data_IF_753160943274
#
_entry.id   IF_753160943274
#
_cell.length_a   1.000
_cell.length_b   1.000
_cell.length_c   1.000
_cell.angle_alpha   90.00
_cell.angle_beta   90.00
_cell.angle_gamma   90.00
#
_symmetry.space_group_name_H-M   'P 1'
#
loop_
_entity.id
_entity.type
_entity.pdbx_description
1 polymer ?
#
# COMPACT_ATOMS: atom_id res chain seq x y z
N UNK A 1 -9.68 -28.75 -17.13
CA UNK A 1 -9.62 -27.77 -16.08
C UNK A 1 -8.13 -27.56 -15.42
N UNK A 2 -7.64 -26.41 -15.15
CA UNK A 2 -6.01 -26.43 -14.90
C UNK A 2 -6.27 -26.54 -13.22
N UNK A 3 -5.14 -27.25 -12.67
CA UNK A 3 -5.37 -27.58 -11.60
C UNK A 3 -5.43 -26.36 -10.44
N UNK A 4 -6.30 -26.13 -9.01
CA UNK A 4 -6.67 -24.81 -8.76
C UNK A 4 -5.27 -25.24 -8.17
N UNK A 5 -4.39 -23.83 -8.22
CA UNK A 5 -2.71 -23.13 -7.33
C UNK A 5 -3.09 -22.77 -6.05
N UNK A 6 -2.77 -24.05 -5.04
CA UNK A 6 -3.00 -23.51 -3.63
C UNK A 6 -2.39 -22.49 -3.92
N UNK A 7 -3.42 -21.81 -2.83
CA UNK A 7 -3.10 -20.17 -2.41
C UNK A 7 -1.82 -20.50 -1.19
N UNK A 8 -0.79 -19.35 -1.84
CA UNK A 8 0.38 -19.32 -1.02
C UNK A 8 -0.09 -18.39 0.17
N UNK A 9 0.22 -19.11 1.54
CA UNK A 9 0.15 -18.54 2.79
C UNK A 9 0.26 -16.94 2.85
N UNK A 10 -0.71 -16.63 3.01
CA UNK A 10 -0.15 -15.33 3.33
C UNK A 10 1.02 -14.72 4.49
N UNK A 11 1.91 -13.42 4.33
CA UNK A 11 2.78 -13.07 5.17
C UNK A 11 2.51 -13.14 6.97
N UNK A 12 1.21 -12.44 6.59
CA UNK A 12 0.93 -12.34 7.69
C UNK A 12 0.50 -13.75 8.96
N UNK A 13 -0.07 -14.63 8.60
CA UNK A 13 -0.43 -15.87 8.95
C UNK A 13 0.86 -17.11 8.71
N UNK A 14 2.24 -16.96 7.73
CA UNK A 14 2.96 -17.71 8.16
C UNK A 14 4.02 -17.38 9.09
N UNK A 15 4.00 -15.76 9.42
CA UNK A 15 4.87 -15.29 10.51
C UNK A 15 4.38 -15.49 11.66
N UNK A 16 2.82 -15.41 12.26
CA UNK A 16 2.26 -15.97 13.31
C UNK A 16 2.83 -17.58 13.45
N UNK A 17 3.28 -18.21 12.92
CA UNK A 17 4.00 -19.71 13.07
C UNK A 17 5.39 -19.90 13.79
N UNK A 18 6.04 -18.70 13.02
CA UNK A 18 7.67 -18.96 13.01
C UNK A 18 8.58 -17.76 14.00
N UNK A 19 9.25 -18.34 14.57
CA UNK A 19 10.33 -17.56 15.08
C UNK A 19 11.76 -16.87 14.50
N UNK A 20 11.23 -16.82 13.12
CA UNK A 20 12.96 -16.46 12.23
C UNK A 20 12.15 -15.68 11.05
N UNK A 21 13.01 -15.00 10.48
CA UNK A 21 12.82 -14.39 9.06
C UNK A 21 12.95 -15.42 8.28
N UNK A 22 11.92 -15.97 6.90
CA UNK A 22 11.99 -17.22 6.21
C UNK A 22 12.95 -16.58 5.24
N UNK A 23 13.72 -17.60 5.00
CA UNK A 23 14.82 -17.34 3.83
C UNK A 23 14.71 -16.80 2.87
N UNK A 24 13.51 -17.17 2.42
CA UNK A 24 13.02 -16.25 0.80
C UNK A 24 12.29 -14.83 0.84
N UNK A 25 12.88 -14.23 2.40
CA UNK A 25 12.34 -12.65 2.90
C UNK A 25 13.78 -11.73 2.87
N UNK A 26 15.25 -12.85 3.09
CA UNK A 26 16.36 -12.63 3.54
C UNK A 26 16.85 -11.96 2.08
N UNK A 27 16.94 -10.76 1.73
CA UNK A 27 17.42 -9.65 0.79
C UNK A 27 19.40 -10.55 0.92
N UNK A 28 20.22 -10.31 -0.42
CA UNK A 28 21.26 -10.87 -0.24
C UNK A 28 21.86 -9.21 0.33
N UNK A 29 23.06 -9.28 1.08
CA UNK A 29 23.97 -7.97 1.68
C UNK A 29 24.09 -7.37 1.04
N UNK A 30 24.31 -6.92 -0.29
CA UNK A 30 24.32 -6.11 -0.64
C UNK A 30 23.18 -5.66 -1.33
N UNK A 31 22.14 -6.11 -0.86
CA UNK A 31 20.69 -5.11 -1.40
C UNK A 31 19.93 -4.65 -0.28
N UNK A 32 20.97 -4.99 1.09
CA UNK A 32 19.86 -4.55 2.51
C UNK A 32 20.18 -2.69 2.79
N UNK A 33 19.39 -2.43 3.00
CA UNK A 33 19.74 -0.85 3.71
C UNK A 33 21.07 -0.78 4.27
N UNK A 34 22.01 0.05 4.04
CA UNK A 34 23.03 0.33 4.44
C UNK A 34 22.74 1.81 5.68
N UNK A 35 22.43 1.03 6.81
CA UNK A 35 21.89 1.98 8.18
C UNK A 35 22.89 2.82 8.63
N UNK A 36 24.83 2.46 8.33
CA UNK A 36 26.10 3.65 9.05
C UNK A 36 26.35 4.64 8.02
N UNK A 37 25.27 4.91 6.84
CA UNK A 37 25.82 5.79 6.00
C UNK A 37 24.30 6.76 5.91
N UNK A 38 23.05 6.71 6.62
CA UNK A 38 21.93 7.59 6.92
C UNK A 38 22.82 8.75 6.98
N UNK A 39 22.86 9.89 6.16
CA UNK A 39 22.98 11.38 6.70
C UNK A 39 21.68 11.78 7.22
N UNK A 40 21.70 12.08 8.56
CA UNK A 40 20.47 12.64 9.23
C UNK A 40 20.98 14.21 9.57
N UNK A 41 22.23 14.57 9.05
CA UNK A 41 22.50 16.30 8.58
C UNK A 41 21.91 16.97 8.02
N UNK A 42 21.24 16.39 6.79
CA UNK A 42 21.18 17.31 5.34
C UNK A 42 20.00 18.32 5.62
N UNK A 43 19.07 18.12 6.64
CA UNK A 43 18.38 19.42 7.26
C UNK A 43 17.54 19.00 6.45
N UNK A 44 17.21 18.56 4.92
CA UNK A 44 16.20 18.89 3.77
C UNK A 44 14.96 17.46 3.85
N UNK A 45 13.89 17.66 4.61
CA UNK A 45 13.18 17.02 4.70
C UNK A 45 12.56 17.17 3.34
N UNK A 46 11.84 15.82 3.62
CA UNK A 46 10.39 15.81 2.47
C UNK A 46 9.63 17.31 2.05
N UNK A 47 9.61 17.71 0.76
CA UNK A 47 8.69 19.08 0.28
C UNK A 47 7.78 18.95 1.63
N UNK A 48 7.04 19.84 2.59
CA UNK A 48 5.74 19.80 2.75
C UNK A 48 4.90 20.68 2.13
N UNK A 49 3.54 20.48 1.12
CA UNK A 49 3.12 21.54 0.13
C UNK A 49 1.79 21.69 1.63
N UNK A 50 1.56 23.20 1.30
CA UNK A 50 0.10 23.31 2.13
C UNK A 50 -0.85 23.43 0.95
N UNK A 51 -1.92 23.24 0.78
CA UNK A 51 -2.77 23.03 -0.27
C UNK A 51 -3.72 23.84 0.07
N UNK A 52 -3.82 24.62 1.31
CA UNK A 52 -5.22 25.78 1.59
C UNK A 52 -5.55 26.86 0.48
N UNK A 53 -5.06 27.11 -0.39
CA UNK A 53 -4.84 27.98 -0.91
C UNK A 53 -4.55 27.61 -2.63
N UNK A 54 -4.80 26.56 -2.83
CA UNK A 54 -4.81 25.77 -3.45
C UNK A 54 -6.12 26.33 -4.54
N UNK A 55 -7.02 26.61 -4.57
CA UNK A 55 -8.52 27.17 -5.37
C UNK A 55 -8.24 28.55 -4.93
N UNK A 56 -7.90 29.39 -4.14
CA UNK A 56 -7.70 30.75 -3.60
C UNK A 56 -6.12 31.92 -4.28
N UNK A 57 -6.49 32.71 -3.97
CA UNK A 57 -5.48 34.16 -4.31
C UNK A 57 -3.67 33.22 -4.05
N UNK A 58 -3.55 32.34 -3.63
CA UNK A 58 -2.39 32.00 -3.35
C UNK A 58 -1.68 30.61 -4.66
N UNK A 59 -2.72 30.09 -5.46
CA UNK A 59 -2.89 28.90 -5.83
C UNK A 59 -1.52 29.15 -7.07
N UNK A 60 -1.13 30.35 -7.62
CA UNK A 60 0.23 30.32 -8.46
C UNK A 60 1.62 29.60 -7.35
N UNK A 61 1.73 29.84 -6.15
CA UNK A 61 2.80 29.67 -5.35
C UNK A 61 2.70 28.13 -4.82
N UNK A 62 1.05 27.68 -4.86
CA UNK A 62 1.27 26.30 -4.36
C UNK A 62 1.19 25.70 -5.71
N UNK A 63 1.05 25.99 -7.28
CA UNK A 63 1.28 25.09 -8.22
C UNK A 63 2.93 25.10 -8.30
N UNK A 64 3.77 26.35 -8.25
CA UNK A 64 5.42 26.77 -8.43
C UNK A 64 5.88 25.84 -7.31
N UNK A 65 5.62 25.38 -6.00
CA UNK A 65 5.51 24.47 -4.83
C UNK A 65 5.78 23.13 -5.54
N UNK A 66 4.61 22.61 -6.04
CA UNK A 66 4.20 21.59 -6.66
C UNK A 66 5.35 21.07 -7.76
N UNK A 67 5.55 21.75 -8.55
CA UNK A 67 6.56 21.88 -9.61
C UNK A 67 7.86 21.74 -9.37
N UNK A 68 8.31 22.71 -8.44
CA UNK A 68 9.71 22.44 -7.83
C UNK A 68 9.84 21.12 -6.88
N UNK A 69 9.10 20.69 -6.04
CA UNK A 69 9.00 19.31 -5.56
C UNK A 69 9.23 18.12 -6.53
N UNK A 70 8.14 18.12 -7.77
CA UNK A 70 8.35 17.31 -8.65
C UNK A 70 9.44 16.92 -9.28
N UNK A 71 10.34 18.17 -9.30
CA UNK A 71 11.56 18.90 -10.10
C UNK A 71 12.40 18.30 -9.80
N UNK A 72 12.68 18.22 -8.09
CA UNK A 72 13.95 18.37 -7.74
C UNK A 72 13.92 17.14 -6.70
N UNK A 73 12.51 16.53 -6.52
CA UNK A 73 12.45 15.55 -5.54
C UNK A 73 11.63 14.00 -5.80
N UNK A 74 11.12 14.66 -6.89
CA UNK A 74 9.86 13.55 -7.33
C UNK A 74 8.86 13.00 -6.54
N UNK A 75 8.62 13.67 -4.80
CA UNK A 75 7.75 13.55 -4.41
C UNK A 75 7.70 14.19 -3.36
N UNK A 76 6.23 14.71 -2.58
CA UNK A 76 6.05 15.78 -1.58
C UNK A 76 4.76 15.21 -1.19
N UNK A 77 5.35 15.58 0.82
CA UNK A 77 3.25 15.75 1.34
C UNK A 77 2.71 16.98 1.44
N UNK A 78 2.02 16.41 1.43
CA UNK A 78 0.84 17.83 1.52
C UNK A 78 0.01 17.71 3.01
N UNK A 79 -0.42 18.94 2.99
CA UNK A 79 -1.08 19.42 4.50
C UNK A 79 -2.41 19.92 3.60
N UNK A 80 -3.24 20.22 4.63
CA UNK A 80 -4.58 20.74 3.92
C UNK A 80 -5.52 20.84 2.85
N UNK A 81 -5.47 19.10 2.43
CA UNK A 81 -5.36 18.96 1.29
C UNK A 81 -7.31 18.61 1.30
N UNK A 82 -8.22 18.90 2.52
CA UNK A 82 -9.43 19.34 1.94
C UNK A 82 -10.50 17.82 2.59
N UNK A 83 -9.50 17.20 3.02
CA UNK A 83 -10.30 15.71 2.90
C UNK A 83 -10.53 15.34 4.35
N UNK A 84 -11.90 15.30 4.89
CA UNK A 84 -11.91 15.31 6.21
C UNK A 84 -11.05 14.08 7.27
N UNK A 85 -10.40 14.58 8.50
CA UNK A 85 -9.89 13.24 8.98
C UNK A 85 -10.21 12.06 9.22
N UNK A 86 -12.04 12.57 9.25
CA UNK A 86 -12.71 11.21 10.07
C UNK A 86 -13.04 10.13 8.65
N UNK A 87 -12.58 10.84 7.42
CA UNK A 87 -12.71 9.41 6.35
C UNK A 87 -11.29 9.34 5.94
N UNK A 88 -10.20 9.50 6.50
CA UNK A 88 -8.89 9.08 6.13
C UNK A 88 -8.50 7.69 7.45
N UNK A 89 -9.49 8.49 8.71
CA UNK A 89 -9.54 6.97 9.88
C UNK A 89 -10.49 6.68 9.59
N UNK A 90 -11.58 6.44 9.23
CA UNK A 90 -12.40 5.76 8.80
C UNK A 90 -11.59 4.29 7.47
N UNK A 91 -10.91 4.91 6.49
CA UNK A 91 -10.36 4.09 5.91
C UNK A 91 -9.24 3.56 6.61
N UNK A 92 -8.45 3.72 7.45
CA UNK A 92 -7.53 2.92 7.89
C UNK A 92 -8.17 2.27 8.97
N UNK A 93 -9.24 2.16 9.06
CA UNK A 93 -9.90 0.99 10.90
C UNK A 93 -10.50 0.56 9.64
N UNK A 94 -11.15 0.66 8.58
CA UNK A 94 -11.70 -0.71 7.53
C UNK A 94 -10.99 -1.32 7.05
N UNK A 95 -9.68 -0.92 6.45
CA UNK A 95 -8.03 -1.73 6.02
C UNK A 95 -7.97 -2.73 7.33
N UNK A 96 -7.62 -2.00 8.65
CA UNK A 96 -7.36 -2.86 9.89
C UNK A 96 -7.83 -4.05 10.24
N UNK A 97 -9.31 -3.92 9.92
CA UNK A 97 -10.39 -4.51 10.24
C UNK A 97 -10.48 -6.19 9.57
N UNK A 98 -10.42 -6.11 7.97
CA UNK A 98 -10.33 -6.48 6.96
C UNK A 98 -8.76 -7.79 6.84
N UNK A 99 -7.78 -6.75 7.21
CA UNK A 99 -6.58 -7.80 7.64
C UNK A 99 -6.06 -8.30 9.13
N UNK A 100 -7.65 -8.07 9.98
CA UNK A 100 -7.54 -8.42 11.12
C UNK A 100 -8.67 -9.87 10.78
N UNK A 101 -9.69 -10.26 9.82
CA UNK A 101 -10.25 -11.37 9.81
C UNK A 101 -9.52 -12.59 9.52
N UNK A 102 -10.24 -13.36 9.51
CA UNK A 102 -9.53 -14.76 9.89
C UNK A 102 -9.11 -15.45 8.28
N UNK A 103 -8.04 -15.92 8.28
CA UNK A 103 -7.08 -16.28 6.99
C UNK A 103 -7.79 -16.88 5.94
N UNK A 104 -9.44 -17.50 6.16
CA UNK A 104 -10.54 -18.06 5.64
C UNK A 104 -11.28 -17.32 4.93
N UNK A 105 -11.19 -16.11 5.35
CA UNK A 105 -12.79 -14.97 4.98
C UNK A 105 -11.69 -14.27 4.24
N UNK A 106 -10.16 -13.80 4.25
CA UNK A 106 -9.26 -12.85 3.67
C UNK A 106 -9.35 -13.46 2.04
N UNK A 107 -8.88 -14.91 2.25
CA UNK A 107 -8.73 -15.76 1.32
C UNK A 107 -9.60 -15.90 0.07
N UNK A 108 -10.87 -15.68 0.59
CA UNK A 108 -11.56 -15.14 -0.47
C UNK A 108 -11.82 -14.09 -1.12
N UNK A 109 -10.62 -13.66 -1.72
CA UNK A 109 -10.11 -12.15 -2.42
C UNK A 109 -8.77 -12.51 -2.52
N UNK A 110 -8.26 -13.50 -2.87
CA UNK A 110 -6.99 -14.21 -2.71
C UNK A 110 -6.62 -14.10 -4.94
N UNK A 111 -5.68 -14.00 -5.32
CA UNK A 111 -5.50 -14.04 -6.41
C UNK A 111 -3.82 -13.63 -6.79
N UNK A 112 -3.32 -14.54 -7.93
CA UNK A 112 -2.05 -14.95 -7.93
C UNK A 112 -1.73 -13.84 -9.68
N UNK A 113 -3.17 -13.52 -10.10
CA UNK A 113 -2.71 -12.96 -11.38
C UNK A 113 -3.05 -11.44 -11.13
N UNK A 114 -1.93 -11.22 -11.99
CA UNK A 114 -1.59 -9.45 -12.00
C UNK A 114 -3.22 -9.00 -12.24
N UNK A 115 -3.10 -9.34 -13.27
CA UNK A 115 -4.89 -8.72 -14.13
C UNK A 115 -5.78 -8.66 -13.48
N UNK A 116 -6.26 -9.59 -12.23
CA UNK A 116 -7.54 -9.37 -11.45
C UNK A 116 -7.77 -8.32 -10.83
N UNK A 117 -8.65 -7.17 -10.77
CA UNK A 117 -8.73 -5.72 -10.63
C UNK A 117 -9.10 -6.06 -9.12
N UNK A 118 -9.52 -6.73 -7.97
CA UNK A 118 -9.73 -7.27 -6.78
C UNK A 118 -9.10 -8.25 -6.41
N UNK A 119 -7.79 -8.11 -5.96
CA UNK A 119 -7.06 -8.82 -5.34
C UNK A 119 -6.43 -8.79 -4.23
N UNK A 120 -6.38 -9.93 -2.88
CA UNK A 120 -5.74 -10.17 -1.97
C UNK A 120 -4.69 -10.99 -2.77
N UNK A 121 -3.31 -10.54 -2.43
CA UNK A 121 -1.86 -11.24 -2.57
C UNK A 121 -0.94 -10.82 -1.38
N UNK A 122 0.54 -11.51 -1.55
CA UNK A 122 1.54 -10.92 -0.79
C UNK A 122 2.57 -10.86 -1.59
N UNK A 123 3.50 -10.90 -1.41
CA UNK A 123 4.71 -9.71 -1.97
C UNK A 123 4.41 -9.24 -2.79
N UNK A 124 5.02 -9.35 -4.11
CA UNK A 124 4.86 -8.31 -5.63
C UNK A 124 4.31 -9.35 -6.79
N UNK A 125 5.46 -10.51 -7.17
CA UNK A 125 4.51 -11.11 -7.90
C UNK A 125 5.20 -12.86 -7.25
N UNK A 126 4.76 -13.27 -6.98
CA UNK A 126 4.74 -14.89 -6.01
C UNK A 126 5.63 -15.68 -7.28
N UNK A 127 5.14 -15.60 -8.45
CA UNK A 127 5.23 -16.21 -9.54
C UNK A 127 6.81 -16.29 -10.12
N UNK A 128 7.31 -14.93 -10.14
CA UNK A 128 8.40 -14.93 -10.69
C UNK A 128 9.86 -14.24 -9.63
N UNK A 129 9.03 -14.00 -8.21
CA UNK A 129 10.17 -13.12 -7.82
C UNK A 129 11.44 -14.19 -7.33
N UNK A 130 12.23 -13.45 -6.89
CA UNK A 130 13.46 -14.70 -6.34
C UNK A 130 13.49 -14.23 -4.73
N UNK A 131 13.56 -12.79 -4.22
CA UNK A 131 13.15 -13.02 -2.73
C UNK A 131 11.66 -12.06 -2.44
N UNK A 132 11.38 -12.79 -1.78
CA UNK A 132 9.60 -12.23 -1.64
C UNK A 132 9.64 -10.71 -0.35
N UNK A 133 9.13 -10.02 -0.52
CA UNK A 133 8.74 -8.45 0.28
C UNK A 133 8.02 -8.90 1.39
N UNK A 134 8.52 -8.25 2.65
CA UNK A 134 7.54 -8.38 3.67
C UNK A 134 6.48 -7.73 3.86
N UNK A 135 5.49 -7.88 2.93
CA UNK A 135 4.08 -7.53 2.72
C UNK A 135 2.74 -8.44 2.54
N UNK A 136 1.91 -8.39 2.73
CA UNK A 136 0.33 -8.23 2.53
C UNK A 136 -0.66 -7.28 1.79
N UNK A 137 -0.79 -7.61 0.54
CA UNK A 137 -1.78 -6.34 0.24
C UNK A 137 -3.25 -6.66 -0.09
N UNK A 138 -3.99 -5.69 -0.29
CA UNK A 138 -5.42 -5.67 -1.02
C UNK A 138 -4.87 -4.91 -1.94
N UNK A 139 -5.49 -5.18 -3.28
CA UNK A 139 -5.36 -4.08 -4.35
C UNK A 139 -7.15 -3.88 -4.48
N UNK A 140 -7.41 -2.57 -4.61
CA UNK A 140 -8.82 -2.42 -5.08
C UNK A 140 -8.57 -1.45 -6.32
N UNK A 141 -9.68 -2.03 -7.50
CA UNK A 141 -9.89 -0.92 -8.42
C UNK A 141 -11.10 -0.38 -7.76
N UNK A 142 -11.09 1.46 -8.31
CA UNK A 142 -11.69 2.17 -8.03
C UNK A 142 -12.67 3.20 -8.47
N UNK A 143 -11.96 3.24 -9.91
CA UNK A 143 -12.77 4.12 -10.80
C UNK A 143 -12.80 3.45 -12.64
N UNK A 144 -13.68 3.39 -12.81
CA UNK A 144 -15.00 3.90 -12.40
C UNK A 144 -15.49 3.31 -11.17
N UNK A 145 -16.41 4.13 -10.07
CA UNK A 145 -16.61 3.35 -8.57
C UNK A 145 -17.41 2.00 -8.86
N UNK A 146 -18.42 2.68 -10.03
CA UNK A 146 -19.75 1.63 -9.92
C UNK A 146 -19.65 0.61 -10.72
N UNK A 147 -18.08 0.48 -11.63
CA UNK A 147 -17.84 -0.88 -12.52
C UNK A 147 -16.96 -1.85 -10.85
N UNK A 148 -16.60 -1.24 -10.13
CA UNK A 148 -15.60 -2.20 -9.11
C UNK A 148 -16.11 -2.57 -7.54
N UNK A 149 -17.32 -1.60 -7.08
CA UNK A 149 -17.55 -1.45 -5.73
C UNK A 149 -18.40 -2.76 -5.10
N UNK A 150 -19.00 -3.19 -6.27
CA UNK A 150 -19.67 -4.82 -5.97
C UNK A 150 -18.74 -5.93 -5.71
N UNK A 151 -17.31 -6.43 -6.54
CA UNK A 151 -16.51 -6.63 -6.68
C UNK A 151 -15.51 -6.40 -4.91
N UNK A 152 -15.66 -5.69 -4.31
CA UNK A 152 -14.92 -5.34 -3.05
C UNK A 152 -15.16 -6.08 -2.23
N UNK A 153 -14.41 -6.40 -1.24
CA UNK A 153 -14.70 -7.51 0.02
C UNK A 153 -16.06 -7.30 0.58
N UNK A 154 -16.94 -7.98 1.12
CA UNK A 154 -17.95 -7.66 1.70
C UNK A 154 -18.52 -7.92 3.32
N UNK A 155 -16.57 -8.21 3.40
CA UNK A 155 -16.75 -8.06 5.04
C UNK A 155 -15.11 -7.65 5.21
N UNK A 156 -14.88 -6.49 6.15
CA UNK A 156 -16.03 -6.11 6.92
C UNK A 156 -17.21 -5.34 5.94
N UNK A 157 -18.32 -5.44 6.61
CA UNK A 157 -19.55 -4.86 6.14
C UNK A 157 -19.65 -2.92 5.56
N UNK A 158 -17.98 -2.63 6.26
CA UNK A 158 -18.02 -0.88 6.12
C UNK A 158 -16.94 -0.93 4.92
N UNK A 159 -16.45 -2.08 4.29
CA UNK A 159 -15.58 -1.87 2.86
C UNK A 159 -16.34 -1.07 2.02
N UNK A 160 -17.68 -1.45 1.88
CA UNK A 160 -18.46 -0.97 0.53
C UNK A 160 -19.46 0.31 1.08
#
# INVERSE_FOLDING_TARGET
MAPAIAAKPLLSDLVAQSKQVPSSHIRAVGDRPDLANVDHESGAGIPLIDLKQLDGPGRRRVVEAIGAACENDGFFMVTNHGIPEAVVEGMLRVAREFFHLPESERLKCYSDDPKKAIRLSTSFNVRTEKVSNWRDFLRLHCYPLESFVDQWPSNPPAFR
#
